data_IF_201889161959
#
_entry.id   IF_201889161959
#
_cell.length_a   1.000
_cell.length_b   1.000
_cell.length_c   1.000
_cell.angle_alpha   90.00
_cell.angle_beta   90.00
_cell.angle_gamma   90.00
#
_symmetry.space_group_name_H-M   'P 1'
#
loop_
_entity.id
_entity.type
_entity.pdbx_description
1 polymer ?
#
# COMPACT_ATOMS: atom_id res chain seq x y z
N UNK A 1 47.84 36.17 55.31
CA UNK A 1 45.91 36.46 55.37
C UNK A 1 45.24 36.78 53.84
N UNK A 2 46.66 36.38 52.31
CA UNK A 2 46.05 36.19 51.23
C UNK A 2 45.37 35.09 50.52
N UNK A 3 45.53 33.99 51.12
CA UNK A 3 45.25 32.45 50.93
C UNK A 3 43.93 32.21 51.00
N UNK A 4 43.14 33.11 52.06
CA UNK A 4 41.72 32.60 52.81
C UNK A 4 40.81 33.35 51.76
N UNK A 5 41.24 34.85 51.78
CA UNK A 5 40.58 35.53 51.05
C UNK A 5 40.36 35.47 50.06
N UNK A 6 41.66 35.27 49.29
CA UNK A 6 41.17 34.20 47.84
C UNK A 6 40.16 33.01 47.33
N UNK A 7 40.52 31.57 48.64
CA UNK A 7 39.46 31.10 48.77
C UNK A 7 38.10 31.45 48.78
N UNK A 8 37.85 32.81 49.76
CA UNK A 8 36.41 33.19 49.92
C UNK A 8 35.87 33.88 48.57
N UNK A 9 36.77 34.81 48.10
CA UNK A 9 36.73 35.58 46.93
C UNK A 9 36.22 34.54 45.84
N UNK A 10 37.17 33.36 45.30
CA UNK A 10 36.48 32.29 44.52
C UNK A 10 35.46 31.18 44.41
N UNK A 11 34.87 31.08 46.24
CA UNK A 11 34.11 29.95 46.30
C UNK A 11 32.71 30.44 46.10
N UNK A 12 32.01 31.69 46.26
CA UNK A 12 30.66 31.99 45.96
C UNK A 12 30.63 32.05 44.45
N UNK A 13 31.95 32.69 43.57
CA UNK A 13 31.49 33.17 42.17
C UNK A 13 31.75 31.08 41.36
N UNK A 14 32.19 30.20 41.78
CA UNK A 14 32.77 29.25 41.75
C UNK A 14 31.85 27.95 41.36
N UNK A 15 30.89 28.18 42.82
CA UNK A 15 29.49 27.82 42.99
C UNK A 15 28.27 28.01 41.58
N UNK A 16 28.49 29.53 41.59
CA UNK A 16 27.37 30.02 40.39
C UNK A 16 27.48 29.54 39.35
N UNK A 17 28.93 29.51 38.77
CA UNK A 17 29.07 28.69 37.78
C UNK A 17 29.17 27.67 37.30
N UNK A 18 29.45 26.29 38.38
CA UNK A 18 29.01 25.31 38.51
C UNK A 18 27.85 24.71 38.35
N UNK A 19 26.85 25.65 39.33
CA UNK A 19 25.10 25.40 39.08
C UNK A 19 24.97 25.89 37.56
N UNK A 20 25.16 27.15 37.02
CA UNK A 20 25.10 27.41 35.47
C UNK A 20 25.41 26.02 34.67
N UNK A 21 26.69 25.90 35.24
CA UNK A 21 27.15 24.90 34.02
C UNK A 21 26.32 23.41 34.45
N UNK A 22 26.11 23.00 35.18
CA UNK A 22 25.38 21.90 35.47
C UNK A 22 23.63 21.85 34.87
N UNK A 23 23.45 23.43 34.68
CA UNK A 23 21.79 23.95 34.41
C UNK A 23 22.15 23.68 33.08
N UNK A 24 23.07 24.16 32.32
CA UNK A 24 23.15 24.30 30.22
C UNK A 24 23.75 22.86 30.18
N UNK A 25 24.07 22.13 30.45
CA UNK A 25 25.42 20.83 29.81
C UNK A 25 25.22 19.87 30.85
N UNK A 26 24.20 19.62 31.89
CA UNK A 26 23.59 18.63 32.66
C UNK A 26 25.23 18.17 33.80
N UNK A 27 24.51 17.57 34.98
CA UNK A 27 26.14 17.19 35.47
C UNK A 27 25.86 15.73 35.21
N UNK A 28 27.28 14.95 34.88
CA UNK A 28 27.80 13.53 34.14
C UNK A 28 27.89 12.81 35.61
N UNK A 29 27.97 13.32 36.28
CA UNK A 29 28.00 12.64 38.25
C UNK A 29 27.21 12.12 38.16
N UNK A 30 25.87 12.29 38.13
CA UNK A 30 24.48 12.16 38.22
C UNK A 30 24.54 10.78 37.41
N UNK A 31 24.96 10.33 36.45
CA UNK A 31 24.81 9.89 35.27
C UNK A 31 24.65 8.37 35.62
N UNK A 32 25.87 7.85 36.48
CA UNK A 32 25.95 6.17 37.25
C UNK A 32 25.50 6.22 38.03
N UNK A 33 24.12 6.98 38.87
CA UNK A 33 23.45 6.13 39.53
C UNK A 33 22.34 5.60 39.31
N UNK A 34 21.94 4.16 39.13
CA UNK A 34 21.13 3.16 38.95
C UNK A 34 19.94 3.80 39.38
N UNK A 35 19.08 4.22 38.77
CA UNK A 35 17.56 4.78 38.93
C UNK A 35 17.42 6.10 39.07
N UNK A 36 18.42 6.90 38.92
CA UNK A 36 18.30 8.36 38.91
C UNK A 36 17.51 8.83 37.45
N UNK A 37 17.89 8.26 36.42
CA UNK A 37 17.09 8.37 35.78
C UNK A 37 15.62 8.45 35.51
N UNK A 38 14.74 7.57 36.41
CA UNK A 38 13.20 7.42 36.66
C UNK A 38 12.95 8.37 37.37
N UNK A 39 13.18 9.96 37.58
CA UNK A 39 12.77 10.81 38.60
C UNK A 39 12.79 11.90 37.15
N UNK A 40 12.29 12.39 37.18
CA UNK A 40 11.92 13.39 35.73
C UNK A 40 12.85 14.44 35.56
N UNK A 41 12.67 15.45 37.54
CA UNK A 41 13.28 16.40 37.62
C UNK A 41 15.16 16.23 37.82
N UNK A 42 15.61 14.78 38.25
CA UNK A 42 16.89 14.38 38.31
C UNK A 42 17.28 13.96 36.67
N UNK A 43 16.64 13.44 35.67
CA UNK A 43 16.67 13.25 34.13
C UNK A 43 17.29 14.58 33.70
N UNK A 44 16.22 16.01 33.86
CA UNK A 44 16.59 16.83 33.03
C UNK A 44 18.08 17.76 33.29
N UNK A 45 17.99 17.69 34.87
CA UNK A 45 19.72 17.90 35.52
C UNK A 45 20.73 16.88 35.25
N UNK A 46 20.31 15.70 34.75
CA UNK A 46 21.33 15.15 33.94
C UNK A 46 21.95 15.45 32.49
N UNK A 47 20.85 15.59 31.65
CA UNK A 47 20.59 15.44 30.49
C UNK A 47 21.05 16.69 30.32
N UNK A 48 20.72 17.81 31.09
CA UNK A 48 20.94 19.34 30.50
C UNK A 48 19.96 20.01 29.95
N UNK A 49 19.57 21.17 29.79
CA UNK A 49 18.67 22.09 28.90
C UNK A 49 18.58 22.25 27.26
N UNK A 50 20.11 22.34 27.41
CA UNK A 50 20.95 22.51 25.56
C UNK A 50 20.22 21.22 24.79
N UNK A 51 20.79 19.95 25.22
CA UNK A 51 20.68 18.45 24.45
C UNK A 51 19.20 18.12 24.28
N UNK A 52 18.16 18.27 25.41
CA UNK A 52 17.15 18.12 25.09
C UNK A 52 16.64 19.08 24.91
N UNK A 53 16.55 19.97 23.97
CA UNK A 53 15.72 20.95 23.60
C UNK A 53 16.16 20.81 21.59
N UNK A 54 17.71 20.67 21.58
CA UNK A 54 17.99 19.73 20.47
C UNK A 54 17.76 18.72 20.03
N UNK A 55 17.13 17.50 21.19
CA UNK A 55 16.64 16.50 20.75
C UNK A 55 15.08 16.59 20.46
N UNK A 56 14.20 17.51 20.67
CA UNK A 56 13.52 17.96 20.28
C UNK A 56 13.00 18.35 19.18
N UNK A 57 14.13 19.42 18.87
CA UNK A 57 14.17 20.31 17.65
C UNK A 57 14.46 18.92 15.93
N UNK A 58 15.31 17.57 16.94
CA UNK A 58 15.46 16.91 15.98
C UNK A 58 14.20 16.03 15.73
N UNK A 59 13.42 15.79 16.57
CA UNK A 59 12.34 14.77 16.21
C UNK A 59 11.48 15.77 16.45
N UNK A 60 11.32 16.79 15.89
CA UNK A 60 9.89 17.20 14.96
C UNK A 60 10.56 17.64 13.34
N UNK A 61 11.97 17.62 13.14
CA UNK A 61 12.98 17.40 12.14
C UNK A 61 12.24 16.15 11.21
N UNK A 62 12.27 14.79 11.99
CA UNK A 62 12.37 13.98 11.76
C UNK A 62 10.49 13.44 11.13
N UNK A 63 10.20 13.78 12.59
CA UNK A 63 8.13 14.02 11.96
C UNK A 63 7.71 14.55 10.65
N UNK A 64 8.32 15.65 10.12
CA UNK A 64 7.82 16.44 9.31
C UNK A 64 8.51 15.36 7.89
N UNK A 65 9.98 14.56 8.16
CA UNK A 65 10.12 13.91 6.84
C UNK A 65 9.27 12.98 7.09
N UNK A 66 8.82 12.15 7.78
CA UNK A 66 8.21 10.88 8.03
C UNK A 66 6.66 11.50 7.54
N UNK A 67 6.16 12.12 7.06
CA UNK A 67 4.77 12.73 6.74
C UNK A 67 5.08 12.91 5.46
N UNK A 68 6.22 13.80 4.97
CA UNK A 68 6.42 13.87 3.31
C UNK A 68 6.15 12.37 2.83
N UNK A 69 7.21 11.39 3.29
CA UNK A 69 7.16 10.01 3.04
C UNK A 69 6.16 9.26 2.92
N UNK A 70 5.24 9.83 3.98
CA UNK A 70 3.63 9.41 3.86
C UNK A 70 3.54 9.60 2.73
N UNK A 71 3.02 10.82 2.21
CA UNK A 71 2.16 11.38 1.06
C UNK A 71 2.68 11.00 0.34
N UNK A 72 4.33 10.82 -0.33
CA UNK A 72 4.67 10.15 -1.59
C UNK A 72 4.64 9.46 -1.56
N UNK A 73 4.53 7.99 -0.94
CA UNK A 73 4.05 7.10 -0.64
C UNK A 73 2.80 6.68 -1.24
N UNK A 74 1.65 7.44 -0.60
CA UNK A 74 0.19 7.40 -0.90
C UNK A 74 -0.11 7.84 -2.58
N UNK A 75 1.05 8.79 -2.99
CA UNK A 75 0.71 9.16 -4.16
C UNK A 75 1.44 8.50 -5.32
N UNK A 76 2.15 7.31 -4.87
CA UNK A 76 2.90 6.91 -5.77
C UNK A 76 1.91 5.03 -5.77
N UNK A 77 1.38 4.81 -4.49
CA UNK A 77 -0.09 4.10 -4.32
C UNK A 77 -1.24 4.32 -5.01
N UNK A 78 -1.69 5.68 -5.30
CA UNK A 78 -2.51 6.06 -6.13
C UNK A 78 -2.17 5.99 -7.88
N UNK A 79 -0.86 6.32 -8.20
CA UNK A 79 -0.95 6.59 -9.23
C UNK A 79 -0.82 4.82 -9.97
N UNK A 80 0.14 3.91 -8.97
CA UNK A 80 -0.18 2.77 -9.45
C UNK A 80 -1.43 2.04 -9.46
N UNK A 81 -2.13 1.93 -8.75
CA UNK A 81 -3.51 1.85 -8.53
C UNK A 81 -4.05 2.12 -10.08
N UNK A 82 -3.96 3.34 -10.18
CA UNK A 82 -4.62 4.27 -11.68
C UNK A 82 -4.17 3.58 -13.14
N UNK A 83 -2.74 2.73 -13.04
CA UNK A 83 -2.57 2.26 -13.93
C UNK A 83 -2.61 0.86 -14.12
N UNK A 84 -3.06 0.74 -12.99
CA UNK A 84 -3.87 -0.86 -13.19
C UNK A 84 -5.10 -0.98 -13.94
N UNK A 85 -5.61 -0.03 -13.13
CA UNK A 85 -7.38 0.42 -13.57
C UNK A 85 -7.15 0.29 -15.07
N UNK A 86 -6.41 1.30 -15.98
CA UNK A 86 -6.01 1.53 -17.06
C UNK A 86 -6.33 0.65 -17.82
N UNK A 87 -4.99 -0.30 -17.68
CA UNK A 87 -4.89 -1.60 -18.14
C UNK A 87 -5.94 -2.56 -18.19
N UNK A 88 -6.55 -2.64 -16.89
CA UNK A 88 -7.55 -3.24 -16.73
C UNK A 88 -9.37 -3.13 -17.57
N UNK A 89 -9.12 -1.87 -17.75
CA UNK A 89 -10.28 -1.17 -18.56
C UNK A 89 -9.86 -1.53 -20.09
N UNK A 90 -8.43 -1.12 -20.79
CA UNK A 90 -8.08 -1.76 -21.89
C UNK A 90 -9.18 -3.29 -22.37
N UNK A 91 -7.87 -4.67 -21.55
CA UNK A 91 -8.83 -5.62 -21.10
C UNK A 91 -9.96 -6.26 -21.54
N UNK A 92 -11.09 -5.51 -20.69
CA UNK A 92 -12.41 -5.59 -20.77
C UNK A 92 -12.87 -5.44 -21.80
N UNK A 93 -12.26 -3.87 -22.16
CA UNK A 93 -13.00 -3.40 -23.44
C UNK A 93 -12.63 -4.22 -25.05
N UNK A 94 -11.31 -5.14 -24.84
CA UNK A 94 -10.64 -6.10 -25.74
C UNK A 94 -11.60 -7.18 -25.82
N UNK A 95 -11.79 -7.87 -24.14
CA UNK A 95 -12.69 -9.03 -24.24
C UNK A 95 -14.53 -8.82 -24.85
N UNK A 96 -15.14 -7.62 -24.67
CA UNK A 96 -16.59 -7.00 -25.11
C UNK A 96 -16.39 -6.93 -26.09
N UNK A 97 -15.11 -6.90 -27.44
CA UNK A 97 -15.26 -6.80 -28.42
C UNK A 97 -14.89 -7.67 -29.23
N UNK A 98 -14.26 -9.01 -28.78
CA UNK A 98 -14.34 -10.36 -29.10
C UNK A 98 -15.49 -11.07 -28.81
N UNK A 99 -16.16 -10.70 -27.69
CA UNK A 99 -17.45 -11.64 -27.41
C UNK A 99 -18.50 -10.93 -28.07
N UNK A 100 -18.45 -9.86 -28.71
CA UNK A 100 -19.38 -9.39 -29.81
C UNK A 100 -18.90 -9.97 -31.11
N UNK A 101 -17.69 -10.26 -31.53
CA UNK A 101 -17.47 -10.58 -32.75
C UNK A 101 -18.00 -12.32 -32.70
N UNK A 102 -17.72 -12.98 -31.89
CA UNK A 102 -17.50 -14.60 -31.52
C UNK A 102 -18.97 -14.73 -31.49
N UNK A 103 -20.15 -13.63 -30.94
CA UNK A 103 -21.68 -13.92 -31.15
C UNK A 103 -22.10 -13.68 -32.49
N UNK A 104 -21.46 -12.84 -32.94
CA UNK A 104 -21.84 -12.63 -34.90
C UNK A 104 -21.15 -13.57 -35.52
N UNK A 105 -20.11 -14.33 -35.20
CA UNK A 105 -19.96 -14.99 -36.28
C UNK A 105 -20.98 -16.78 -35.80
N UNK A 106 -20.77 -17.12 -35.00
CA UNK A 106 -22.00 -17.70 -34.75
C UNK A 106 -23.16 -18.11 -35.22
N UNK A 107 -23.89 -16.63 -34.91
CA UNK A 107 -24.79 -16.57 -36.15
C UNK A 107 -24.75 -16.48 -37.49
N UNK A 108 -23.50 -16.40 -37.81
CA UNK A 108 -23.90 -16.29 -39.52
C UNK A 108 -23.44 -17.85 -39.84
N UNK A 109 -22.54 -18.41 -38.96
CA UNK A 109 -22.45 -20.12 -39.04
C UNK A 109 -23.44 -20.62 -39.03
N UNK A 110 -24.68 -20.79 -37.98
CA UNK A 110 -25.92 -21.14 -37.88
C UNK A 110 -26.97 -20.67 -38.95
N UNK A 111 -26.93 -19.68 -39.35
CA UNK A 111 -27.28 -19.38 -40.68
C UNK A 111 -26.72 -19.71 -41.99
N UNK A 112 -25.55 -20.41 -42.65
CA UNK A 112 -24.52 -21.16 -43.21
C UNK A 112 -25.23 -22.38 -43.02
N UNK A 113 -25.60 -22.76 -42.08
CA UNK A 113 -25.38 -24.00 -41.85
C UNK A 113 -26.78 -24.73 -41.97
N UNK A 114 -27.47 -24.07 -41.84
CA UNK A 114 -29.08 -24.02 -41.79
C UNK A 114 -29.50 -24.20 -43.55
N UNK A 115 -28.68 -23.09 -43.94
CA UNK A 115 -29.05 -22.89 -45.48
C UNK A 115 -28.91 -24.30 -46.22
N UNK A 116 -27.14 -24.61 -45.92
CA UNK A 116 -26.71 -26.06 -46.31
C UNK A 116 -27.30 -27.05 -45.74
N UNK A 117 -27.86 -27.41 -44.66
CA UNK A 117 -28.77 -28.44 -44.22
C UNK A 117 -30.37 -28.70 -45.12
N UNK A 118 -30.91 -27.02 -45.51
CA UNK A 118 -32.32 -27.22 -46.00
C UNK A 118 -31.90 -27.61 -47.69
N UNK A 119 -30.77 -26.97 -48.52
CA UNK A 119 -30.31 -27.38 -49.81
C UNK A 119 -29.78 -28.73 -49.58
N UNK A 120 -29.56 -29.81 -48.87
CA UNK A 120 -28.91 -30.97 -48.66
C UNK A 120 -30.25 -31.71 -48.57
N UNK A 121 -31.07 -31.89 -47.95
CA UNK A 121 -32.28 -32.15 -47.65
C UNK A 121 -33.15 -32.02 -48.86
N UNK A 122 -33.23 -31.09 -49.60
CA UNK A 122 -34.21 -31.01 -51.43
C UNK A 122 -33.20 -32.16 -51.90
N UNK A 123 -31.74 -32.08 -51.99
CA UNK A 123 -31.14 -33.09 -52.72
C UNK A 123 -30.80 -34.75 -52.45
N UNK A 124 -31.50 -34.76 -51.29
CA UNK A 124 -31.46 -36.71 -50.72
C UNK A 124 -33.47 -36.63 -51.21
N UNK A 125 -34.07 -35.55 -50.74
CA UNK A 125 -35.42 -35.43 -51.70
C UNK A 125 -35.41 -36.14 -53.03
N UNK A 126 -35.02 -35.45 -53.65
CA UNK A 126 -34.89 -35.24 -55.41
C UNK A 126 -33.95 -36.95 -55.73
N UNK A 127 -33.47 -37.29 -54.51
CA UNK A 127 -33.04 -38.66 -54.35
C UNK A 127 -33.78 -39.64 -54.22
N UNK A 128 -34.93 -39.10 -54.12
CA UNK A 128 -36.16 -40.55 -53.37
C UNK A 128 -35.65 -40.91 -51.90
N UNK A 129 -34.88 -40.63 -51.11
CA UNK A 129 -34.70 -40.53 -49.93
C UNK A 129 -34.96 -39.64 -48.64
N UNK A 130 -35.73 -40.12 -48.11
CA UNK A 130 -36.01 -39.10 -47.25
C UNK A 130 -35.79 -39.36 -45.80
N UNK A 131 -35.70 -38.08 -45.20
CA UNK A 131 -35.10 -38.52 -43.83
C UNK A 131 -36.01 -37.97 -42.50
N UNK A 132 -37.74 -38.33 -42.88
CA UNK A 132 -38.45 -38.71 -42.15
C UNK A 132 -38.52 -39.71 -40.79
N UNK A 133 -37.86 -39.40 -39.67
CA UNK A 133 -38.00 -40.08 -38.57
C UNK A 133 -39.19 -40.47 -38.53
N UNK A 134 -39.34 -41.76 -39.19
CA UNK A 134 -41.01 -42.64 -39.07
C UNK A 134 -41.34 -42.69 -37.27
N UNK A 135 -43.11 -42.79 -37.21
CA UNK A 135 -43.33 -43.05 -36.00
C UNK A 135 -42.47 -44.36 -34.98
N UNK A 136 -41.77 -45.20 -36.11
CA UNK A 136 -41.33 -46.19 -35.45
C UNK A 136 -39.93 -46.45 -34.45
N UNK A 137 -39.61 -44.99 -35.77
CA UNK A 137 -37.65 -44.66 -35.00
C UNK A 137 -37.93 -43.51 -33.56
N UNK A 138 -38.87 -42.71 -33.40
CA UNK A 138 -39.33 -42.01 -32.28
C UNK A 138 -39.44 -43.04 -31.23
N UNK A 139 -40.21 -44.19 -31.48
CA UNK A 139 -41.39 -45.12 -30.12
C UNK A 139 -39.71 -45.87 -29.89
N UNK A 140 -38.59 -45.78 -30.65
CA UNK A 140 -37.20 -46.66 -30.17
C UNK A 140 -36.45 -45.94 -29.49
N UNK A 141 -36.46 -44.68 -29.68
CA UNK A 141 -35.78 -43.86 -28.14
C UNK A 141 -36.51 -43.31 -27.30
N UNK A 142 -37.85 -43.33 -26.76
CA UNK A 142 -38.25 -43.29 -26.06
C UNK A 142 -38.47 -44.40 -25.25
N UNK A 143 -38.34 -45.63 -25.97
CA UNK A 143 -38.42 -46.43 -24.96
C UNK A 143 -36.97 -47.12 -24.59
N UNK A 144 -35.93 -46.09 -24.14
CA UNK A 144 -35.03 -46.22 -23.05
C UNK A 144 -34.69 -45.26 -22.01
#
# INVERSE_FOLDING_TARGET
MTVVAILRALGIPLCIFLVMLGYYEGVPVLRDIPFADRVPVVRELIAGRVPSERAKAADAARQGYVTEARATAAEAKTAELQRQVNAGQLVISSYQKIAKNDRARDEQIAADTETRIRDHEKLLRSAGRNCDLNADDIRMYESR
#
